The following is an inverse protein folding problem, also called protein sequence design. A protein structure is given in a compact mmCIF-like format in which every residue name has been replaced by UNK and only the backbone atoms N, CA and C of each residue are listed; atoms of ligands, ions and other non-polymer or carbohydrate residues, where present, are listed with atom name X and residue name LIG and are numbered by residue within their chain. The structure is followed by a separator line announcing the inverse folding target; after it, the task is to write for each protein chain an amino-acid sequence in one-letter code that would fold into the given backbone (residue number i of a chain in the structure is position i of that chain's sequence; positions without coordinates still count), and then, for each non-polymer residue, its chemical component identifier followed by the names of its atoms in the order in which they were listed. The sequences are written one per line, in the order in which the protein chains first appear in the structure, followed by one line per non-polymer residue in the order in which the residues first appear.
data_IF_197768496592
#
_entry.id   IF_197768496592
#
_cell.length_a   1.000
_cell.length_b   1.000
_cell.length_c   1.000
_cell.angle_alpha   90.00
_cell.angle_beta   90.00
_cell.angle_gamma   90.00
#
_symmetry.space_group_name_H-M   'P 1'
#
loop_
_entity.id
_entity.type
_entity.pdbx_description
1 polymer ?
#
# COMPACT_ATOMS: atom_id res chain seq x y z
N UNK A 1 -11.08 -7.36 -19.04
CA UNK A 1 -11.01 -6.50 -18.64
C UNK A 1 -12.38 -5.46 -18.07
N UNK A 2 -12.89 -4.98 -17.13
CA UNK A 2 -13.88 -4.48 -16.49
C UNK A 2 -14.00 -3.18 -17.29
N UNK A 3 -14.32 -2.60 -18.41
CA UNK A 3 -14.78 -1.00 -18.45
C UNK A 3 -15.13 -0.35 -17.32
N UNK A 4 -13.91 0.85 -17.45
CA UNK A 4 -14.68 1.63 -16.33
C UNK A 4 -15.39 3.06 -16.35
N UNK A 5 -16.65 2.71 -16.37
CA UNK A 5 -17.52 3.64 -16.25
C UNK A 5 -17.41 4.93 -15.71
N UNK A 6 -17.46 5.80 -16.78
CA UNK A 6 -16.74 7.26 -16.63
C UNK A 6 -17.58 8.23 -16.85
N UNK A 7 -18.04 8.78 -15.73
CA UNK A 7 -19.22 10.01 -15.20
C UNK A 7 -18.47 10.88 -15.03
N UNK A 8 -18.72 11.99 -16.15
CA UNK A 8 -18.80 13.69 -15.80
C UNK A 8 -19.44 14.23 -15.59
N UNK A 9 -18.66 15.12 -14.14
CA UNK A 9 -19.77 16.20 -13.41
C UNK A 9 -19.52 17.41 -13.19
N UNK A 10 -19.94 18.90 -13.72
CA UNK A 10 -19.38 19.83 -13.83
C UNK A 10 -19.73 20.17 -12.34
N UNK A 11 -19.27 20.89 -11.48
CA UNK A 11 -19.31 21.26 -10.05
C UNK A 11 -18.60 22.54 -9.98
N UNK A 12 -18.94 23.16 -8.67
CA UNK A 12 -18.47 24.24 -8.16
C UNK A 12 -17.62 24.36 -6.98
N UNK A 13 -16.66 24.94 -7.02
CA UNK A 13 -15.76 25.31 -5.50
C UNK A 13 -16.26 26.36 -5.31
N UNK A 14 -16.52 26.33 -3.39
CA UNK A 14 -17.33 27.14 -3.01
C UNK A 14 -16.16 27.45 -1.83
N UNK A 15 -16.08 28.45 -1.09
CA UNK A 15 -15.44 28.39 0.33
C UNK A 15 -16.58 28.04 1.10
N UNK A 16 -15.84 27.66 2.07
CA UNK A 16 -16.42 26.50 3.45
C UNK A 16 -15.47 27.17 4.66
N UNK A 17 -15.88 28.17 5.68
CA UNK A 17 -14.87 28.95 6.07
C UNK A 17 -13.52 29.11 5.93
N UNK A 18 -12.16 28.64 6.34
CA UNK A 18 -10.74 29.08 5.91
C UNK A 18 -10.38 27.64 4.57
N UNK A 19 -11.67 27.50 4.28
CA UNK A 19 -10.97 26.64 3.23
C UNK A 19 -12.00 26.40 2.06
N UNK A 20 -11.64 25.46 0.77
CA UNK A 20 -12.35 25.70 -0.32
C UNK A 20 -12.78 23.94 -0.30
N UNK A 21 -14.23 24.01 -0.58
CA UNK A 21 -14.55 22.65 -0.93
C UNK A 21 -15.42 22.53 -1.89
N UNK A 22 -15.58 21.06 -2.34
CA UNK A 22 -16.38 20.94 -3.69
C UNK A 22 -17.79 20.26 -3.59
N UNK A 23 -18.70 20.36 -4.24
CA UNK A 23 -19.67 18.80 -4.23
C UNK A 23 -19.49 17.83 -4.58
N UNK A 24 -19.98 16.98 -4.02
CA UNK A 24 -19.61 15.62 -4.47
C UNK A 24 -20.83 15.19 -4.52
N UNK A 25 -21.44 14.64 -6.20
CA UNK A 25 -22.56 14.06 -6.19
C UNK A 25 -22.99 12.74 -5.60
N UNK A 26 -24.74 12.89 -4.98
CA UNK A 26 -24.82 11.64 -4.63
C UNK A 26 -24.60 10.64 -5.71
N UNK A 27 -24.64 8.71 -4.59
CA UNK A 27 -24.87 8.01 -5.32
C UNK A 27 -23.21 7.79 -5.23
N UNK A 28 -21.90 8.45 -5.28
CA UNK A 28 -20.70 8.37 -5.35
C UNK A 28 -20.35 7.15 -3.66
N UNK A 29 -19.42 6.52 -3.68
CA UNK A 29 -18.90 5.37 -2.79
C UNK A 29 -18.53 6.55 -1.45
N UNK A 30 -17.90 7.94 -1.94
CA UNK A 30 -17.59 8.86 -0.94
C UNK A 30 -18.96 8.76 0.31
N UNK A 31 -18.32 8.70 2.07
CA UNK A 31 -19.18 8.92 2.60
C UNK A 31 -18.27 9.99 3.62
N UNK A 32 -19.63 10.62 4.11
CA UNK A 32 -19.34 11.73 4.84
C UNK A 32 -18.15 11.37 6.19
N UNK A 33 -17.32 12.45 6.35
CA UNK A 33 -16.43 12.07 7.83
C UNK A 33 -15.14 11.02 7.10
N UNK A 34 -15.03 10.53 5.65
CA UNK A 34 -13.87 9.63 5.27
C UNK A 34 -12.90 10.28 5.06
N UNK A 35 -11.49 9.67 5.67
CA UNK A 35 -10.51 10.47 5.30
C UNK A 35 -9.73 10.20 4.31
N UNK A 36 -9.32 10.77 3.47
CA UNK A 36 -8.99 11.06 2.11
C UNK A 36 -7.11 11.54 2.13
N UNK A 37 -6.34 11.48 1.63
CA UNK A 37 -5.23 11.49 1.16
C UNK A 37 -5.49 12.68 0.01
N UNK A 38 -5.16 13.69 0.06
CA UNK A 38 -4.73 15.07 -1.03
C UNK A 38 -3.79 15.13 -1.16
N UNK A 39 -3.74 14.53 -2.94
CA UNK A 39 -2.72 14.55 -3.89
C UNK A 39 -2.88 16.19 -4.66
N UNK A 40 -2.21 17.78 -4.50
CA UNK A 40 -2.38 18.73 -5.49
C UNK A 40 -0.85 19.04 -6.21
N UNK A 41 -1.45 18.52 -7.78
CA UNK A 41 -0.13 19.00 -8.84
C UNK A 41 -0.81 19.97 -9.09
N UNK A 42 0.76 20.75 -9.62
CA UNK A 42 0.13 22.20 -10.50
C UNK A 42 -0.38 23.18 -9.88
N UNK A 43 -1.03 23.17 -8.78
CA UNK A 43 -2.05 23.90 -7.44
C UNK A 43 -3.51 24.09 -8.28
N UNK A 44 -3.73 22.44 -9.34
CA UNK A 44 -4.85 23.15 -10.15
C UNK A 44 -5.62 21.51 -9.81
N UNK A 45 -4.54 20.29 -9.92
CA UNK A 45 -5.09 19.05 -10.08
C UNK A 45 -5.58 18.17 -8.92
N UNK A 46 -6.27 18.01 -8.30
CA UNK A 46 -6.63 17.76 -7.04
C UNK A 46 -6.89 16.28 -7.43
N UNK A 47 -6.31 15.25 -6.70
CA UNK A 47 -6.61 13.77 -6.68
C UNK A 47 -6.49 13.54 -5.48
N UNK A 48 -7.59 12.33 -4.87
CA UNK A 48 -8.10 11.75 -3.83
C UNK A 48 -8.20 10.58 -3.91
N UNK A 49 -7.51 10.03 -2.88
CA UNK A 49 -7.55 8.46 -2.35
C UNK A 49 -8.12 8.59 -1.32
N UNK A 50 -8.58 7.42 -0.60
CA UNK A 50 -8.99 6.76 0.83
C UNK A 50 -7.19 6.76 1.31
N UNK A 51 -7.25 7.17 2.50
CA UNK A 51 -6.42 7.15 3.66
C UNK A 51 -6.06 5.65 4.05
N UNK A 52 -6.67 5.36 4.60
CA UNK A 52 -6.69 3.81 4.98
C UNK A 52 -6.71 2.73 3.48
N UNK A 53 -5.90 2.65 2.47
CA UNK A 53 -6.19 1.45 1.28
C UNK A 53 -5.45 0.53 2.35
N UNK A 54 -6.47 -0.37 1.85
CA UNK A 54 -5.97 -2.02 2.45
C UNK A 54 -4.24 -2.14 1.93
N UNK A 55 -3.80 -2.84 2.68
CA UNK A 55 -1.99 -3.02 2.58
C UNK A 55 -2.11 -4.07 1.65
N UNK A 56 -1.36 -3.49 -0.19
CA UNK A 56 -1.60 -4.32 -1.25
C UNK A 56 -0.68 -5.98 -0.65
N UNK A 57 -2.02 -6.28 -0.84
CA UNK A 57 -1.65 -8.17 -0.95
C UNK A 57 -0.31 -8.95 -1.77
N UNK A 58 0.86 -9.19 -1.27
CA UNK A 58 1.43 -9.99 -2.47
C UNK A 58 0.58 -10.84 -3.17
N UNK A 59 0.86 -10.34 -4.32
CA UNK A 59 0.10 -11.76 -5.53
C UNK A 59 1.22 -12.66 -5.80
N UNK A 60 0.53 -13.75 -5.19
CA UNK A 60 1.64 -15.13 -5.19
C UNK A 60 1.11 -15.13 -6.92
N UNK A 61 0.32 -15.48 -7.22
CA UNK A 61 0.20 -15.63 -8.87
C UNK A 61 0.76 -15.05 -9.72
N UNK A 62 1.41 -14.11 -9.32
CA UNK A 62 1.97 -12.98 -10.33
C UNK A 62 3.82 -13.32 -10.44
N UNK A 63 3.90 -14.46 -9.36
CA UNK A 63 5.52 -14.79 -9.06
C UNK A 63 5.93 -16.09 -8.72
N UNK A 64 4.67 -16.75 -8.50
CA UNK A 64 4.89 -18.36 -8.89
C UNK A 64 5.22 -18.39 -10.41
N UNK A 65 6.47 -19.51 -10.15
CA UNK A 65 7.00 -19.94 -11.18
C UNK A 65 8.29 -18.83 -11.80
N UNK A 66 8.18 -17.39 -11.42
CA UNK A 66 9.12 -16.71 -12.10
C UNK A 66 10.84 -17.00 -11.93
N UNK A 67 11.17 -17.51 -10.68
CA UNK A 67 12.58 -18.04 -10.65
C UNK A 67 12.82 -19.62 -11.38
N UNK A 68 12.85 -19.27 -12.56
CA UNK A 68 13.04 -20.57 -13.82
C UNK A 68 14.44 -20.78 -13.68
N UNK A 69 15.20 -19.93 -13.26
CA UNK A 69 16.47 -20.57 -13.21
C UNK A 69 17.03 -21.01 -11.68
N UNK A 70 16.34 -20.98 -10.96
CA UNK A 70 16.58 -22.25 -10.02
C UNK A 70 17.02 -23.14 -10.09
N UNK A 71 18.47 -23.49 -9.42
CA UNK A 71 18.72 -24.80 -9.20
C UNK A 71 18.63 -25.87 -7.67
N UNK A 72 18.07 -26.87 -7.90
CA UNK A 72 18.08 -27.65 -6.41
C UNK A 72 19.35 -27.90 -6.10
N UNK A 73 20.22 -26.73 -4.67
CA UNK A 73 21.28 -27.15 -4.34
C UNK A 73 21.44 -28.98 -3.81
N UNK A 74 22.64 -29.28 -3.64
CA UNK A 74 23.32 -30.94 -3.52
C UNK A 74 22.41 -30.95 -1.79
N UNK A 75 22.40 -32.20 -1.50
CA UNK A 75 21.97 -32.88 -0.37
C UNK A 75 23.28 -31.81 0.75
N UNK A 76 24.17 -32.35 0.30
CA UNK A 76 25.36 -31.91 1.02
C UNK A 76 25.71 -30.35 1.46
N UNK A 77 25.20 -29.55 0.16
CA UNK A 77 24.96 -28.18 0.52
C UNK A 77 24.00 -27.47 1.65
N UNK A 78 22.95 -28.24 1.79
CA UNK A 78 21.96 -28.15 2.40
C UNK A 78 22.46 -27.92 4.23
N UNK A 79 23.47 -29.40 4.35
CA UNK A 79 23.78 -29.41 5.91
C UNK A 79 24.02 -27.80 6.21
N UNK A 80 23.46 -27.07 6.88
CA UNK A 80 23.91 -26.06 8.08
C UNK A 80 24.85 -26.08 9.04
N UNK A 81 25.72 -26.12 9.90
CA UNK A 81 26.70 -25.86 10.87
C UNK A 81 25.32 -25.69 11.95
N UNK A 82 25.48 -26.34 13.14
CA UNK A 82 24.43 -26.31 14.62
C UNK A 82 25.07 -24.78 15.16
N UNK A 83 24.30 -23.97 14.53
CA UNK A 83 24.71 -22.92 15.58
C UNK A 83 24.69 -22.54 16.70
N UNK A 84 24.96 -21.60 17.69
CA UNK A 84 24.23 -21.87 19.46
C UNK A 84 22.99 -20.79 18.96
N UNK A 85 21.91 -21.56 19.60
CA UNK A 85 20.17 -20.48 19.19
C UNK A 85 20.92 -19.72 20.73
N UNK A 86 20.82 -18.21 20.19
CA UNK A 86 20.29 -17.32 21.49
C UNK A 86 19.27 -16.93 21.80
N UNK A 87 18.41 -17.81 21.95
CA UNK A 87 16.36 -17.98 22.33
C UNK A 87 17.15 -18.24 24.27
N UNK A 88 17.92 -18.10 24.82
CA UNK A 88 18.04 -18.08 26.00
C UNK A 88 19.37 -17.46 26.31
N UNK A 89 19.62 -16.25 25.51
CA UNK A 89 20.72 -15.27 26.09
C UNK A 89 20.37 -14.05 26.16
N UNK A 90 20.25 -13.83 27.72
CA UNK A 90 20.22 -12.52 28.49
C UNK A 90 21.23 -11.79 28.06
N UNK A 91 21.29 -10.50 27.41
CA UNK A 91 22.04 -9.81 26.76
C UNK A 91 22.47 -8.75 27.47
N UNK A 92 23.45 -9.34 28.72
CA UNK A 92 24.09 -8.98 29.80
C UNK A 92 25.44 -9.03 29.78
N UNK A 93 26.64 -8.80 28.69
CA UNK A 93 27.88 -8.92 28.70
C UNK A 93 28.37 -8.55 27.25
N UNK A 94 28.56 -7.11 26.47
CA UNK A 94 29.23 -6.93 25.53
C UNK A 94 29.58 -5.35 26.15
N UNK A 95 29.86 -5.34 27.21
CA UNK A 95 30.55 -4.23 27.94
C UNK A 95 32.14 -4.13 28.57
N UNK A 96 33.13 -4.20 28.05
CA UNK A 96 34.47 -3.71 28.25
C UNK A 96 35.22 -3.63 26.84
#
# INVERSE_FOLDING_TARGET
MKAVDKQHHKTKVFRSGNSLAVRIPAGTKLTAGMEMELVVEDGQILSYAPAEQPKRKFNIAKVAGSATNLKKIKPEDRLFAERPLLWGRDVEDDRV
#
